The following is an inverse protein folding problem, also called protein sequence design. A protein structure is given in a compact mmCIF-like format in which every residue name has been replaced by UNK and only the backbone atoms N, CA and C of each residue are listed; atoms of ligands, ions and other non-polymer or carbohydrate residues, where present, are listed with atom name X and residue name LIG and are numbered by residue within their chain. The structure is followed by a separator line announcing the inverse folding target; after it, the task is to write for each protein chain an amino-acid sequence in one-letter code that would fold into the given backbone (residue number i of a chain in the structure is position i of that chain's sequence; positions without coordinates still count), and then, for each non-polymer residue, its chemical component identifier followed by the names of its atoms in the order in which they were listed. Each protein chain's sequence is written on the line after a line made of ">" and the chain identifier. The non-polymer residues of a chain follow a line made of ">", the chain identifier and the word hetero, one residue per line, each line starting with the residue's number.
data_IF_563633123280
#
_entry.id   IF_563633123280
#
_cell.length_a   1.000
_cell.length_b   1.000
_cell.length_c   1.000
_cell.angle_alpha   90.00
_cell.angle_beta   90.00
_cell.angle_gamma   90.00
#
_symmetry.space_group_name_H-M   'P 1'
#
loop_
_entity.id
_entity.type
_entity.pdbx_description
1 polymer ?
#
# COMPACT_ATOMS: atom_id res chain seq x y z
N UNK A 1 -5.57 -3.94 -24.82
CA UNK A 1 -4.17 -3.56 -24.75
C UNK A 1 -3.16 -4.78 -23.94
N UNK A 2 -3.19 -4.47 -22.42
CA UNK A 2 -2.86 -5.34 -21.83
C UNK A 2 -2.48 -6.96 -22.10
N UNK A 3 -3.53 -7.18 -22.60
CA UNK A 3 -3.55 -8.56 -23.47
C UNK A 3 -2.74 -8.97 -24.38
N UNK A 4 -3.40 -7.78 -25.45
CA UNK A 4 -2.59 -8.14 -26.66
C UNK A 4 -0.82 -7.22 -26.28
N UNK A 5 -0.32 -6.98 -25.32
CA UNK A 5 1.18 -6.88 -25.75
C UNK A 5 1.37 -7.19 -23.86
N UNK A 6 1.11 -8.31 -23.13
CA UNK A 6 1.32 -9.17 -22.46
C UNK A 6 1.51 -8.29 -21.61
N UNK A 7 1.02 -7.09 -20.93
CA UNK A 7 0.96 -6.62 -19.75
C UNK A 7 0.18 -7.41 -18.53
N UNK A 8 0.82 -6.72 -17.29
CA UNK A 8 -0.20 -7.19 -16.13
C UNK A 8 -0.70 -5.74 -15.67
N UNK A 9 -2.26 -6.00 -15.30
CA UNK A 9 -3.00 -5.14 -15.15
C UNK A 9 -2.82 -4.62 -14.06
N UNK A 10 -2.56 -3.43 -13.01
CA UNK A 10 -3.17 -3.15 -11.82
C UNK A 10 -3.84 -2.07 -11.42
N UNK A 11 -5.25 -2.06 -10.65
CA UNK A 11 -5.83 -1.25 -10.17
C UNK A 11 -5.25 -0.71 -9.14
N UNK A 12 -5.30 0.21 -8.12
CA UNK A 12 -5.34 1.00 -6.83
C UNK A 12 -6.69 1.76 -6.62
N UNK A 13 -6.99 1.44 -5.40
CA UNK A 13 -7.86 2.94 -4.99
C UNK A 13 -7.46 3.74 -4.64
N UNK A 14 -7.77 4.96 -4.42
CA UNK A 14 -7.15 6.43 -4.32
C UNK A 14 -7.25 6.41 -2.76
N UNK A 15 -5.83 6.62 -2.64
CA UNK A 15 -5.60 6.52 -0.67
C UNK A 15 -5.82 8.43 -0.36
N UNK A 16 -6.57 8.57 1.11
CA UNK A 16 -6.60 9.83 1.52
C UNK A 16 -5.24 10.41 2.26
N UNK A 17 -4.31 10.49 1.27
CA UNK A 17 -2.78 11.26 1.83
C UNK A 17 -2.23 12.13 1.33
N UNK A 18 -2.07 13.28 2.41
CA UNK A 18 -1.78 14.55 1.95
C UNK A 18 -2.75 15.37 1.64
N UNK A 19 -2.24 16.59 0.89
CA UNK A 19 -4.17 17.08 0.39
C UNK A 19 -4.28 16.83 -0.87
N UNK A 20 -3.47 16.72 -1.97
CA UNK A 20 -3.59 16.13 -3.36
C UNK A 20 -4.26 14.52 -2.88
N UNK A 21 -3.76 14.14 -2.50
CA UNK A 21 -4.99 12.65 -1.86
C UNK A 21 -6.10 12.75 -1.80
N UNK A 22 -6.31 13.46 -0.42
CA UNK A 22 -7.74 13.72 0.00
C UNK A 22 -8.71 14.18 -0.69
N UNK A 23 -8.00 15.09 -1.39
CA UNK A 23 -9.34 15.98 -2.57
C UNK A 23 -9.37 14.66 -3.93
N UNK A 24 -8.92 14.14 -4.38
CA UNK A 24 -8.89 12.91 -5.21
C UNK A 24 -9.61 11.39 -4.45
N UNK A 25 -9.43 11.71 -3.21
CA UNK A 25 -10.33 10.23 -2.82
C UNK A 25 -11.82 10.95 -2.29
N UNK A 26 -12.12 12.47 -2.04
CA UNK A 26 -12.85 13.11 -1.93
C UNK A 26 -13.97 12.98 -3.60
N UNK A 27 -13.63 13.20 -4.30
CA UNK A 27 -13.75 13.47 -5.96
C UNK A 27 -14.08 12.40 -6.52
N UNK A 28 -13.29 11.77 -6.30
CA UNK A 28 -12.90 10.63 -7.73
C UNK A 28 -12.48 9.24 -7.31
N UNK A 29 -13.05 8.94 -5.77
CA UNK A 29 -12.51 7.65 -5.06
C UNK A 29 -13.64 6.43 -6.05
N UNK A 30 -13.16 5.63 -6.32
CA UNK A 30 -13.97 4.59 -6.82
C UNK A 30 -13.94 3.26 -6.15
N UNK A 31 -14.83 2.71 -5.97
CA UNK A 31 -14.52 0.88 -5.10
C UNK A 31 -14.31 0.04 -6.27
N UNK A 32 -13.01 -0.18 -6.28
CA UNK A 32 -12.55 -1.51 -7.25
C UNK A 32 -13.57 -3.09 -7.09
N UNK A 33 -14.40 -3.13 -6.34
CA UNK A 33 -14.98 -3.99 -6.63
C UNK A 33 -16.48 -3.87 -7.34
N UNK A 34 -16.71 -2.31 -8.17
CA UNK A 34 -17.69 -2.14 -8.98
C UNK A 34 -16.93 -2.32 -10.65
N UNK A 35 -15.25 -2.49 -10.46
CA UNK A 35 -14.36 -2.48 -11.75
C UNK A 35 -14.50 -4.19 -11.73
N UNK A 36 -14.55 -4.82 -10.91
CA UNK A 36 -14.21 -6.00 -10.51
C UNK A 36 -15.92 -6.67 -11.68
N UNK A 37 -16.94 -6.01 -11.02
CA UNK A 37 -18.22 -6.37 -11.00
C UNK A 37 -17.87 -6.27 -13.05
N UNK A 38 -17.82 -5.52 -13.21
CA UNK A 38 -18.19 -4.54 -15.05
C UNK A 38 -16.92 -5.42 -15.66
N UNK A 39 -15.90 -5.68 -15.03
CA UNK A 39 -14.68 -6.54 -15.67
C UNK A 39 -15.42 -8.38 -15.97
N UNK A 40 -16.13 -8.80 -14.95
CA UNK A 40 -16.60 -9.76 -14.91
C UNK A 40 -17.81 -10.12 -15.60
N UNK A 41 -18.42 -8.90 -16.44
CA UNK A 41 -19.64 -9.50 -17.13
C UNK A 41 -18.79 -9.13 -18.91
N UNK A 42 -17.77 -9.15 -19.20
CA UNK A 42 -17.03 -9.67 -20.29
C UNK A 42 -15.98 -10.47 -20.27
N UNK A 43 -15.51 -10.88 -19.44
CA UNK A 43 -14.12 -11.69 -19.13
C UNK A 43 -14.57 -12.85 -17.98
N UNK A 44 -14.34 -13.67 -17.88
CA UNK A 44 -14.07 -14.81 -17.24
C UNK A 44 -12.96 -15.06 -16.38
N UNK A 45 -13.46 -14.74 -15.27
CA UNK A 45 -12.17 -14.25 -14.40
C UNK A 45 -12.11 -15.09 -13.41
N UNK A 46 -11.05 -16.27 -13.00
CA UNK A 46 -10.79 -16.54 -11.71
C UNK A 46 -9.44 -16.09 -10.68
N UNK A 47 -9.60 -16.67 -9.69
CA UNK A 47 -8.71 -16.31 -8.54
C UNK A 47 -7.59 -16.64 -9.44
N UNK A 48 -6.62 -15.84 -9.25
CA UNK A 48 -5.21 -15.85 -9.94
C UNK A 48 -3.83 -15.41 -8.82
N UNK A 49 -2.40 -16.66 -8.79
CA UNK A 49 -1.68 -15.53 -8.22
C UNK A 49 -0.28 -15.83 -9.13
N UNK A 50 0.11 -14.46 -8.01
CA UNK A 50 1.32 -13.64 -8.74
C UNK A 50 2.39 -13.76 -7.72
N UNK A 51 3.93 -14.08 -8.10
CA UNK A 51 5.28 -14.36 -7.29
C UNK A 51 5.36 -12.62 -6.43
N UNK A 52 5.64 -12.65 -5.24
CA UNK A 52 6.29 -11.93 -4.66
C UNK A 52 5.12 -11.28 -3.49
N UNK A 53 5.60 -10.11 -2.43
CA UNK A 53 4.86 -9.98 -1.21
C UNK A 53 3.88 -8.68 -1.34
N UNK A 54 3.41 -8.06 -3.29
CA UNK A 54 2.72 -7.39 -3.24
C UNK A 54 1.42 -7.18 -2.21
N UNK A 55 0.10 -6.31 -2.69
CA UNK A 55 -0.60 -5.65 -2.06
C UNK A 55 -1.80 -6.11 -2.69
N UNK A 56 -2.33 -6.20 -4.03
CA UNK A 56 -2.45 -7.03 -4.92
C UNK A 56 -3.20 -8.06 -4.79
N UNK A 57 -5.00 -8.59 -4.60
CA UNK A 57 -5.64 -9.83 -5.06
C UNK A 57 -5.47 -9.94 -6.49
N UNK A 58 -4.96 -10.90 -7.15
CA UNK A 58 -4.82 -11.10 -8.41
C UNK A 58 -6.49 -12.43 -8.69
N UNK A 59 -7.02 -11.35 -9.92
CA UNK A 59 -7.54 -12.50 -10.43
C UNK A 59 -7.22 -12.24 -12.45
N UNK A 60 -7.59 -13.94 -12.86
CA UNK A 60 -6.32 -14.35 -14.00
C UNK A 60 -7.82 -14.33 -15.42
N UNK A 61 -7.60 -14.24 -16.08
CA UNK A 61 -8.59 -14.70 -17.33
C UNK A 61 -8.37 -15.38 -18.54
N UNK A 62 -9.29 -16.07 -17.91
CA UNK A 62 -9.14 -17.84 -18.56
C UNK A 62 -8.81 -17.83 -19.33
N UNK A 63 -8.17 -18.58 -19.95
CA UNK A 63 -8.17 -18.90 -21.53
C UNK A 63 -7.01 -18.13 -21.79
N UNK A 64 -6.61 -16.85 -20.69
CA UNK A 64 -5.30 -16.04 -21.24
C UNK A 64 -4.01 -16.27 -20.54
N UNK A 65 -2.61 -15.31 -20.32
CA UNK A 65 -1.79 -15.29 -19.18
C UNK A 65 -2.22 -13.97 -18.40
N UNK A 66 -3.40 -13.23 -18.91
CA UNK A 66 -3.42 -11.74 -18.39
C UNK A 66 -3.99 -12.01 -17.25
N UNK A 67 -3.06 -11.25 -15.94
CA UNK A 67 -3.41 -10.87 -14.75
C UNK A 67 -3.99 -9.66 -14.14
N UNK A 68 -4.75 -9.55 -13.73
CA UNK A 68 -5.70 -8.04 -13.39
C UNK A 68 -5.70 -8.36 -11.67
N UNK A 69 -4.94 -7.51 -10.70
CA UNK A 69 -4.70 -7.22 -9.81
C UNK A 69 -5.21 -6.09 -9.13
N UNK A 70 -5.85 -6.08 -7.75
CA UNK A 70 -6.54 -4.87 -6.90
C UNK A 70 -5.80 -4.92 -5.87
N UNK A 71 -5.35 -3.84 -5.56
CA UNK A 71 -5.06 -2.99 -4.66
C UNK A 71 -6.18 -2.08 -3.97
N UNK A 72 -6.99 -2.58 -2.53
CA UNK A 72 -7.97 -2.11 -2.13
C UNK A 72 -8.14 -1.94 -0.74
N UNK A 73 -7.23 -1.10 -0.28
CA UNK A 73 -6.63 -0.40 0.58
C UNK A 73 -8.24 -0.02 1.59
N UNK A 74 -8.78 0.48 0.83
CA UNK A 74 -9.83 1.30 1.73
C UNK A 74 -11.51 0.42 1.52
N UNK A 75 -11.65 -0.07 0.72
CA UNK A 75 -12.97 -1.24 0.59
C UNK A 75 -12.59 -2.34 1.04
N UNK A 76 -11.11 -2.66 0.96
CA UNK A 76 -11.02 -4.35 1.75
C UNK A 76 -9.37 -4.34 2.04
N UNK A 77 -9.41 -3.55 3.29
CA UNK A 77 -8.09 -3.49 3.48
C UNK A 77 -7.22 -5.38 3.53
N UNK A 78 -6.12 -4.83 3.71
CA UNK A 78 -4.99 -6.07 3.50
C UNK A 78 -4.36 -5.62 5.09
N UNK A 79 -4.56 -5.12 6.18
CA UNK A 79 -3.61 -4.94 7.48
C UNK A 79 -3.32 -5.93 7.96
N UNK A 80 -3.88 -7.19 8.24
CA UNK A 80 -3.15 -8.50 8.75
C UNK A 80 -2.78 -9.29 8.35
N UNK A 81 -2.31 -8.84 6.95
CA UNK A 81 -1.14 -9.68 6.22
C UNK A 81 0.19 -8.77 5.77
N UNK A 82 -0.16 -7.14 6.36
CA UNK A 82 0.79 -5.88 6.13
C UNK A 82 2.25 -6.60 5.99
N UNK A 83 3.49 -6.64 5.67
CA UNK A 83 4.52 -6.60 6.19
C UNK A 83 5.68 -5.38 5.77
N UNK A 84 4.82 -4.51 5.57
CA UNK A 84 5.80 -3.26 4.64
C UNK A 84 5.65 -2.58 6.01
N UNK A 85 7.10 -1.80 5.55
CA UNK A 85 7.83 -0.05 6.57
C UNK A 85 8.10 0.38 5.11
N UNK A 86 8.36 1.97 4.96
CA UNK A 86 9.10 2.71 4.35
C UNK A 86 9.89 3.46 5.02
N UNK A 87 10.88 3.66 4.55
CA UNK A 87 12.00 4.90 5.50
C UNK A 87 12.72 6.07 4.02
N UNK A 88 12.02 6.91 4.63
CA UNK A 88 12.02 8.43 3.85
C UNK A 88 13.16 8.89 3.96
N UNK A 89 13.43 9.49 2.65
CA UNK A 89 14.86 10.26 2.94
C UNK A 89 15.51 10.82 3.75
N UNK A 90 14.78 11.04 4.82
CA UNK A 90 15.47 12.06 5.84
C UNK A 90 15.88 10.68 6.79
N UNK A 91 15.47 9.44 6.89
CA UNK A 91 15.82 8.58 7.62
C UNK A 91 15.09 8.11 8.88
N UNK A 92 13.54 8.11 8.38
CA UNK A 92 12.18 7.90 9.60
C UNK A 92 11.71 6.48 8.69
N UNK A 93 11.90 5.85 9.62
CA UNK A 93 10.95 4.98 9.40
C UNK A 93 9.22 4.93 9.37
N UNK A 94 8.60 4.42 8.36
CA UNK A 94 7.02 4.61 9.15
C UNK A 94 6.64 3.02 9.00
N UNK A 95 6.41 2.99 10.29
CA UNK A 95 5.19 1.30 10.23
C UNK A 95 4.28 1.28 9.57
N UNK A 96 3.62 2.11 9.04
CA UNK A 96 2.02 2.24 8.18
C UNK A 96 1.76 3.66 7.76
N UNK A 97 1.32 3.40 6.39
CA UNK A 97 0.78 4.20 5.44
C UNK A 97 0.05 5.12 5.75
N UNK A 98 -1.43 4.75 6.52
CA UNK A 98 -2.18 4.83 6.94
C UNK A 98 -1.97 6.08 8.41
N UNK A 99 -0.92 5.82 9.01
CA UNK A 99 -0.96 5.98 10.40
C UNK A 99 0.53 7.20 10.33
N UNK A 100 0.71 8.11 11.56
CA UNK A 100 1.71 8.83 11.65
C UNK A 100 2.66 7.96 12.84
N UNK A 101 2.88 6.57 12.85
CA UNK A 101 3.79 6.02 13.81
C UNK A 101 5.00 5.78 13.22
N UNK A 102 5.74 6.42 13.97
CA UNK A 102 7.11 6.51 13.06
C UNK A 102 8.80 6.28 13.82
N UNK A 103 9.75 6.22 13.25
CA UNK A 103 10.77 6.11 14.27
C UNK A 103 12.03 6.65 13.33
N UNK A 104 12.91 8.37 14.04
CA UNK A 104 13.56 8.71 13.31
C UNK A 104 14.93 7.75 13.38
N UNK A 105 15.93 7.25 12.83
CA UNK A 105 16.68 6.54 13.18
C UNK A 105 18.37 7.57 12.72
N UNK A 106 18.37 8.62 11.93
CA UNK A 106 19.07 9.76 11.75
C UNK A 106 19.68 10.15 13.11
N UNK A 107 19.02 11.14 14.30
CA UNK A 107 19.73 11.60 15.58
C UNK A 107 21.04 10.16 16.36
N UNK A 108 20.20 8.80 15.63
CA UNK A 108 21.07 7.99 16.79
C UNK A 108 22.14 7.56 15.66
N UNK A 109 22.04 7.11 14.35
CA UNK A 109 23.01 7.30 13.40
C UNK A 109 24.01 8.58 13.26
N UNK A 110 23.46 9.56 14.04
CA UNK A 110 25.07 10.83 14.30
C UNK A 110 25.69 10.60 15.15
N UNK A 111 24.97 9.81 15.94
CA UNK A 111 25.83 9.88 17.59
C UNK A 111 26.61 8.72 17.25
N UNK A 112 26.96 7.86 16.12
CA UNK A 112 27.32 6.84 15.94
C UNK A 112 27.44 5.27 17.08
N UNK A 113 25.70 5.35 16.35
CA UNK A 113 25.55 4.10 17.77
C UNK A 113 25.86 2.64 16.62
N UNK A 114 25.83 1.47 17.46
CA UNK A 114 26.30 0.38 16.71
C UNK A 114 25.31 -0.21 16.02
N UNK A 115 26.13 -1.30 15.58
CA UNK A 115 25.13 -1.90 14.12
C UNK A 115 24.19 -2.59 14.80
N UNK A 116 24.35 -3.29 16.18
CA UNK A 116 23.28 -3.89 17.12
C UNK A 116 22.27 -2.85 17.45
N UNK A 117 22.89 -1.91 17.84
CA UNK A 117 22.04 -0.69 19.00
C UNK A 117 21.01 -0.51 17.72
N UNK A 118 21.15 -0.05 16.23
CA UNK A 118 19.95 -0.02 15.17
C UNK A 118 19.06 -1.27 14.82
N UNK A 119 19.75 -2.71 14.66
CA UNK A 119 19.05 -2.93 14.21
C UNK A 119 17.77 -3.50 16.12
N UNK A 120 18.03 -3.29 17.09
CA UNK A 120 17.19 -3.31 18.07
C UNK A 120 16.50 -1.71 17.92
N UNK A 121 16.59 -0.94 17.37
CA UNK A 121 15.45 0.39 17.01
C UNK A 121 14.34 -0.13 16.25
N UNK A 122 15.28 -0.83 15.52
CA UNK A 122 14.43 -0.77 14.14
C UNK A 122 13.47 -2.04 14.49
N UNK A 123 13.79 -3.41 14.92
CA UNK A 123 12.37 -4.46 15.47
C UNK A 123 11.88 -3.95 16.31
N UNK A 124 12.35 -2.92 17.33
CA UNK A 124 10.99 -2.12 18.20
C UNK A 124 10.00 -1.52 17.55
N UNK A 125 10.95 -1.32 16.33
CA UNK A 125 9.54 -0.10 15.69
C UNK A 125 8.83 -0.75 14.49
N UNK A 126 9.27 -2.59 14.62
CA UNK A 126 8.46 -3.18 13.75
C UNK A 126 7.12 -3.60 15.07
N UNK A 127 7.65 -3.74 15.83
CA UNK A 127 6.91 -4.08 16.91
C UNK A 127 5.67 -3.76 17.57
N UNK A 128 5.88 -2.21 17.27
CA UNK A 128 4.86 -0.93 16.91
C UNK A 128 4.16 -0.55 16.58
N UNK A 129 4.02 -1.51 15.41
CA UNK A 129 3.44 -1.17 13.63
C UNK A 129 2.19 -1.52 14.00
N UNK A 130 0.84 -0.77 13.54
CA UNK A 130 -0.48 -0.71 13.93
C UNK A 130 -0.97 -1.91 13.58
N UNK A 131 -1.95 -2.62 14.33
CA UNK A 131 -2.72 -3.68 12.83
C UNK A 131 -3.57 -3.34 11.83
N UNK A 132 -4.07 -2.06 12.08
CA UNK A 132 -4.79 -1.34 10.71
C UNK A 132 -4.10 0.55 10.19
N UNK A 133 -4.72 0.59 9.20
CA UNK A 133 -4.39 2.25 9.08
C UNK A 133 -5.90 2.11 9.53
N UNK A 134 -5.84 4.11 9.08
CA UNK A 134 -7.33 4.46 10.19
C UNK A 134 -7.53 5.70 9.16
N UNK A 135 -7.43 5.26 7.57
CA UNK A 135 -7.94 6.29 6.71
C UNK A 135 -9.90 6.48 6.92
N UNK A 136 -10.31 5.08 7.24
CA UNK A 136 -11.88 5.32 6.94
C UNK A 136 -12.02 6.34 8.36
N UNK A 137 -11.48 5.78 9.58
CA UNK A 137 -11.86 6.36 10.66
C UNK A 137 -11.45 8.38 11.01
N UNK A 138 -10.16 8.44 10.55
CA UNK A 138 -9.80 9.57 10.55
C UNK A 138 -9.20 10.43 9.39
N UNK A 139 -10.00 10.02 7.90
CA UNK A 139 -9.70 10.12 6.89
C UNK A 139 -7.99 11.65 6.44
N UNK A 140 -8.08 12.45 7.04
CA UNK A 140 -7.44 13.91 7.40
C UNK A 140 -6.20 13.50 7.94
N UNK A 141 -6.13 12.44 8.88
CA UNK A 141 -5.10 12.56 9.81
C UNK A 141 -3.55 12.31 8.97
N UNK A 142 -3.41 11.99 8.24
CA UNK A 142 -1.99 11.65 7.57
C UNK A 142 -1.90 13.03 6.66
N UNK A 143 -1.26 13.84 7.09
CA UNK A 143 -0.73 14.89 6.31
C UNK A 143 0.53 14.48 5.35
N UNK A 144 1.22 13.88 5.10
CA UNK A 144 2.89 13.34 4.34
C UNK A 144 2.13 13.07 2.93
N UNK A 145 3.06 13.10 1.87
CA UNK A 145 2.68 13.16 0.84
C UNK A 145 3.31 11.71 0.63
N UNK A 146 2.63 10.98 -0.42
CA UNK A 146 3.19 9.68 -1.22
C UNK A 146 4.60 9.24 -1.36
N UNK A 147 4.94 10.58 -1.94
CA UNK A 147 6.08 11.04 -2.68
C UNK A 147 6.72 11.13 -1.17
N UNK A 148 6.89 11.39 -0.12
CA UNK A 148 7.64 11.55 1.03
C UNK A 148 8.24 9.75 1.25
N UNK A 149 7.12 8.87 1.30
CA UNK A 149 7.54 7.98 1.42
C UNK A 149 8.15 7.14 0.32
N UNK A 150 8.65 7.23 -0.47
CA UNK A 150 8.95 6.51 -1.60
C UNK A 150 7.94 5.53 -2.44
N UNK A 151 6.33 5.85 -2.40
CA UNK A 151 5.50 5.48 -2.88
C UNK A 151 5.53 6.07 -4.45
#
# INVERSE_FOLDING_TARGET
>A
FCLEHGFTLRFIETMPMGDTGRHASDDHYLDLQQVKARLTERFNLVPGVMPGGGPARYMQVVGTDLKIGFITPISQHFCETCNRVRLSVDGTIYTCLGQDHNLELRPMLRAGCSDEELLEAIQRAVDLKPERHEFKDEPGKVMRFMSMTGG
#
